data_IF_612397858079
#
_entry.id   IF_612397858079
#
_cell.length_a   1.000
_cell.length_b   1.000
_cell.length_c   1.000
_cell.angle_alpha   90.00
_cell.angle_beta   90.00
_cell.angle_gamma   90.00
#
_symmetry.space_group_name_H-M   'P 1'
#
loop_
_entity.id
_entity.type
_entity.pdbx_description
1 polymer ?
#
# COMPACT_ATOMS: atom_id res chain seq x y z
N UNK A 1 4.65 51.93 -19.01
CA UNK A 1 5.07 50.85 -18.57
C UNK A 1 4.27 50.19 -17.10
N UNK A 2 3.13 50.42 -17.61
CA UNK A 2 2.13 49.68 -16.38
C UNK A 2 1.19 48.50 -16.80
N UNK A 3 1.18 48.00 -17.68
CA UNK A 3 0.12 47.09 -18.62
C UNK A 3 0.49 45.66 -18.50
N UNK A 4 1.99 45.81 -18.53
CA UNK A 4 2.62 44.48 -18.45
C UNK A 4 2.22 43.93 -16.71
N UNK A 5 2.69 44.82 -15.86
CA UNK A 5 2.83 44.30 -14.43
C UNK A 5 1.11 43.85 -14.11
N UNK A 6 0.18 44.39 -14.43
CA UNK A 6 -1.41 43.99 -14.33
C UNK A 6 -1.72 42.68 -15.01
N UNK A 7 -1.29 42.53 -16.27
CA UNK A 7 -1.02 41.34 -16.71
C UNK A 7 -0.52 39.82 -16.24
N UNK A 8 0.86 40.23 -15.42
CA UNK A 8 1.48 39.29 -14.36
C UNK A 8 0.59 38.70 -13.44
N UNK A 9 -0.04 40.23 -12.59
CA UNK A 9 -0.73 40.07 -11.53
C UNK A 9 -1.68 39.01 -11.45
N UNK A 10 -2.69 39.19 -13.09
CA UNK A 10 -4.01 39.23 -13.08
C UNK A 10 -3.71 37.06 -13.57
N UNK A 11 -2.50 36.90 -14.40
CA UNK A 11 -1.93 35.68 -14.49
C UNK A 11 -1.55 34.74 -13.41
N UNK A 12 -1.08 35.40 -12.48
CA UNK A 12 -1.04 34.98 -11.49
C UNK A 12 -2.28 34.36 -10.61
N UNK A 13 -2.84 35.37 -10.16
CA UNK A 13 -4.41 35.09 -9.51
C UNK A 13 -5.08 33.64 -10.24
N UNK A 14 -5.46 33.96 -11.54
CA UNK A 14 -5.66 32.90 -12.59
C UNK A 14 -5.38 31.64 -11.85
N UNK A 15 -3.89 31.40 -12.10
CA UNK A 15 -2.99 30.25 -11.75
C UNK A 15 -3.02 29.41 -10.09
N UNK A 16 -3.55 30.78 -8.98
CA UNK A 16 -4.06 30.40 -7.60
C UNK A 16 -5.25 29.77 -7.91
N UNK A 17 -6.40 30.75 -8.39
CA UNK A 17 -7.34 29.66 -8.29
C UNK A 17 -7.94 28.51 -8.93
N UNK A 18 -6.56 28.02 -10.03
CA UNK A 18 -6.38 27.14 -10.83
C UNK A 18 -5.97 25.88 -9.84
N UNK A 19 -4.82 26.24 -9.25
CA UNK A 19 -4.25 25.69 -7.98
C UNK A 19 -4.88 25.06 -6.85
N UNK A 20 -5.96 26.40 -5.96
CA UNK A 20 -7.06 26.24 -5.46
C UNK A 20 -7.81 24.68 -5.47
N UNK A 21 -8.56 24.81 -6.90
CA UNK A 21 -9.48 23.97 -7.64
C UNK A 21 -9.00 22.46 -7.73
N UNK A 22 -7.72 22.55 -8.34
CA UNK A 22 -6.98 20.86 -8.06
C UNK A 22 -6.71 20.64 -6.89
N UNK A 23 -6.97 21.55 -5.68
CA UNK A 23 -6.24 21.06 -4.62
C UNK A 23 -7.82 20.40 -4.20
N UNK A 24 -8.82 21.12 -4.10
CA UNK A 24 -10.24 20.80 -3.78
C UNK A 24 -10.83 19.37 -4.57
N UNK A 25 -10.27 19.20 -6.17
CA UNK A 25 -10.69 18.27 -6.79
C UNK A 25 -9.91 16.81 -5.88
N UNK A 26 -8.62 16.97 -5.72
CA UNK A 26 -7.35 16.30 -4.85
C UNK A 26 -8.11 15.46 -3.62
N UNK A 27 -8.38 16.48 -2.96
CA UNK A 27 -9.39 16.37 -1.66
C UNK A 27 -10.57 15.32 -1.55
N UNK A 28 -10.95 15.91 -2.91
CA UNK A 28 -12.88 15.23 -3.35
C UNK A 28 -12.39 13.40 -3.97
N UNK A 29 -11.45 13.34 -4.49
CA UNK A 29 -10.64 12.38 -4.94
C UNK A 29 -10.24 11.22 -3.72
N UNK A 30 -9.63 11.76 -2.38
CA UNK A 30 -8.95 11.18 -1.34
C UNK A 30 -10.39 10.89 -0.71
N UNK A 31 -11.05 11.34 -0.22
CA UNK A 31 -12.58 11.25 -0.05
C UNK A 31 -13.42 10.32 -0.40
N UNK A 32 -13.13 10.11 -1.44
CA UNK A 32 -13.90 8.74 -2.10
C UNK A 32 -13.16 7.60 -2.26
N UNK A 33 -11.58 7.47 -2.53
CA UNK A 33 -11.08 6.59 -2.17
C UNK A 33 -10.97 5.79 -0.97
N UNK A 34 -11.17 6.98 0.10
CA UNK A 34 -11.19 6.33 1.60
C UNK A 34 -12.53 5.50 2.19
N UNK A 35 -13.49 6.25 1.32
CA UNK A 35 -14.71 6.09 1.40
C UNK A 35 -14.95 4.12 0.95
N UNK A 36 -14.19 4.61 -0.52
CA UNK A 36 -14.43 2.86 -1.24
C UNK A 36 -13.52 1.88 -0.29
N UNK A 37 -12.23 2.23 -0.14
CA UNK A 37 -11.52 1.43 1.01
C UNK A 37 -12.43 0.91 2.18
N UNK A 38 -12.76 1.76 2.78
CA UNK A 38 -13.45 1.84 3.87
C UNK A 38 -14.85 0.56 3.49
N UNK A 39 -15.56 0.80 2.29
CA UNK A 39 -16.34 -0.50 2.05
C UNK A 39 -15.76 -1.77 1.68
N UNK A 40 -14.52 -2.01 0.97
CA UNK A 40 -14.26 -2.74 0.58
C UNK A 40 -13.56 -3.69 1.75
N UNK A 41 -12.76 -3.07 3.03
CA UNK A 41 -12.45 -3.72 4.10
C UNK A 41 -13.78 -4.22 4.99
N UNK A 42 -14.81 -3.38 4.95
CA UNK A 42 -16.39 -3.96 5.54
C UNK A 42 -16.64 -5.34 4.94
N UNK A 43 -16.31 -5.34 3.66
CA UNK A 43 -17.39 -6.77 2.70
C UNK A 43 -16.45 -7.62 3.18
N UNK A 44 -15.06 -7.54 3.20
CA UNK A 44 -13.62 -8.43 3.10
C UNK A 44 -14.38 -9.04 4.83
N UNK A 45 -14.19 -8.07 5.56
CA UNK A 45 -15.03 -8.52 7.11
C UNK A 45 -15.97 -9.44 7.19
N UNK A 46 -17.58 -9.09 6.15
CA UNK A 46 -18.11 -10.09 6.39
C UNK A 46 -18.23 -11.59 6.00
N UNK A 47 -17.39 -11.46 4.90
CA UNK A 47 -16.93 -12.72 4.54
C UNK A 47 -16.10 -13.78 5.03
N UNK A 48 -15.03 -12.90 5.91
CA UNK A 48 -14.45 -13.37 6.90
C UNK A 48 -15.09 -13.67 8.45
N UNK A 49 -15.55 -12.86 8.91
CA UNK A 49 -16.00 -13.23 10.69
C UNK A 49 -17.06 -14.65 9.97
N UNK A 50 -17.45 -15.41 8.93
CA UNK A 50 -17.93 -16.23 9.04
C UNK A 50 -17.08 -17.75 9.48
N UNK A 51 -15.46 -17.50 10.14
CA UNK A 51 -14.51 -18.25 9.82
C UNK A 51 -13.19 -18.35 11.17
N UNK A 52 -13.25 -17.65 12.20
CA UNK A 52 -12.69 -17.83 13.32
C UNK A 52 -11.86 -16.37 14.22
N UNK A 53 -12.09 -17.06 15.11
CA UNK A 53 -11.70 -16.04 16.42
C UNK A 53 -10.21 -15.52 17.10
N UNK A 54 -9.30 -14.92 15.94
CA UNK A 54 -8.17 -14.48 16.75
C UNK A 54 -8.34 -12.74 16.55
N UNK A 55 -9.42 -12.30 15.96
CA UNK A 55 -9.33 -11.07 15.70
C UNK A 55 -8.99 -9.97 16.68
N UNK A 56 -9.32 -9.96 17.48
CA UNK A 56 -10.14 -8.90 18.90
C UNK A 56 -8.96 -7.95 19.26
N UNK A 57 -8.01 -8.70 18.81
CA UNK A 57 -6.26 -7.91 19.09
C UNK A 57 -5.66 -7.33 17.86
N UNK A 58 -6.37 -7.87 16.42
CA UNK A 58 -5.69 -7.17 15.63
C UNK A 58 -6.80 -6.20 15.13
N UNK A 59 -8.39 -6.48 15.15
CA UNK A 59 -9.42 -5.45 15.56
C UNK A 59 -8.74 -4.04 16.61
N UNK A 60 -8.05 -4.49 17.67
CA UNK A 60 -7.94 -3.56 19.08
C UNK A 60 -6.75 -2.42 17.81
N UNK A 61 -5.62 -3.21 17.40
CA UNK A 61 -4.40 -2.25 16.64
C UNK A 61 -4.78 -1.65 15.34
N UNK A 62 -6.00 -2.11 14.53
CA UNK A 62 -6.13 -1.31 13.51
C UNK A 62 -7.50 -0.26 13.91
N UNK A 63 -7.79 -0.33 14.94
CA UNK A 63 -8.97 0.53 15.80
C UNK A 63 -7.99 1.70 16.08
N UNK A 64 -7.44 1.62 16.95
CA UNK A 64 -5.84 2.55 17.46
C UNK A 64 -5.32 3.35 16.14
N UNK A 65 -4.90 2.52 15.00
CA UNK A 65 -4.07 3.12 14.27
C UNK A 65 -5.08 4.10 13.19
N UNK A 66 -6.53 3.58 13.21
CA UNK A 66 -7.43 4.49 12.71
C UNK A 66 -7.69 6.09 13.66
N UNK A 67 -7.61 5.97 14.62
CA UNK A 67 -7.57 6.87 15.63
C UNK A 67 -6.70 7.76 15.95
N UNK A 68 -5.37 7.20 15.28
CA UNK A 68 -4.11 8.44 15.34
C UNK A 68 -4.17 8.78 14.04
N UNK A 69 -4.59 8.34 12.79
CA UNK A 69 -4.94 8.81 11.71
C UNK A 69 -5.67 9.51 11.60
N UNK A 70 -6.85 9.77 12.46
CA UNK A 70 -8.03 10.81 12.57
C UNK A 70 -7.15 11.81 12.94
N UNK A 71 -6.77 11.56 14.48
CA UNK A 71 -6.00 12.92 14.90
C UNK A 71 -4.78 13.66 13.87
N UNK A 72 -4.10 12.93 13.40
CA UNK A 72 -3.21 13.78 12.65
C UNK A 72 -3.97 14.27 11.47
N UNK A 73 -5.44 14.06 10.40
CA UNK A 73 -5.72 14.13 9.67
C UNK A 73 -6.48 15.85 10.41
N UNK A 74 -7.18 15.41 11.74
CA UNK A 74 -7.56 16.57 12.39
C UNK A 74 -6.55 17.95 12.19
N UNK A 75 -5.28 17.48 13.07
CA UNK A 75 -4.39 18.16 12.95
C UNK A 75 -3.93 19.19 11.60
N UNK A 76 -3.63 18.66 10.76
CA UNK A 76 -3.29 19.08 9.31
C UNK A 76 -4.85 19.81 9.21
N UNK A 77 -6.03 19.91 9.63
CA UNK A 77 -6.92 20.95 8.76
C UNK A 77 -6.95 21.78 9.73
N UNK A 78 -6.72 21.94 10.80
CA UNK A 78 -6.54 23.00 11.78
C UNK A 78 -4.65 23.83 11.66
N UNK A 79 -4.12 23.01 10.67
CA UNK A 79 -3.11 24.17 10.07
C UNK A 79 -3.65 24.54 8.87
N UNK A 80 -4.67 23.75 8.07
CA UNK A 80 -4.63 24.48 6.64
C UNK A 80 -5.62 25.77 7.12
N UNK A 81 -6.54 25.73 7.70
CA UNK A 81 -7.27 27.03 8.38
C UNK A 81 -6.62 28.15 9.15
N UNK A 82 -5.23 27.77 9.55
CA UNK A 82 -4.37 28.50 9.84
C UNK A 82 -3.79 29.40 8.39
N UNK A 83 -3.47 28.55 7.58
CA UNK A 83 -2.86 29.33 6.20
C UNK A 83 -3.93 30.03 6.11
N UNK A 84 -4.89 29.39 5.80
CA UNK A 84 -5.97 30.33 5.00
C UNK A 84 -6.55 31.18 5.23
N UNK A 85 -5.94 31.28 6.87
CA UNK A 85 -6.47 32.69 7.74
C UNK A 85 -5.57 33.71 7.17
N UNK A 86 -4.04 33.28 7.15
CA UNK A 86 -2.92 34.52 6.88
C UNK A 86 -3.26 34.95 5.34
N UNK A 87 -3.93 33.73 4.71
CA UNK A 87 -3.84 34.28 3.24
C UNK A 87 -5.30 35.43 2.97
N UNK A 88 -5.90 35.26 3.25
CA UNK A 88 -6.90 36.08 3.72
C UNK A 88 -6.25 37.17 4.49
N UNK A 89 -5.27 37.55 5.70
CA UNK A 89 -4.78 38.68 5.70
C UNK A 89 -4.28 39.59 5.01
N UNK A 90 -3.12 38.63 4.28
CA UNK A 90 -2.36 39.18 3.06
C UNK A 90 -3.20 39.79 2.42
N UNK A 91 -4.07 39.06 1.79
CA UNK A 91 -5.46 39.74 0.79
C UNK A 91 -5.93 40.80 0.98
N UNK A 92 -6.06 41.20 2.28
CA UNK A 92 -6.50 42.39 3.12
C UNK A 92 -5.52 43.35 2.77
N UNK A 93 -4.37 43.41 3.29
CA UNK A 93 -3.01 44.33 3.41
C UNK A 93 -2.94 44.56 2.09
N UNK A 94 -3.04 43.95 1.10
CA UNK A 94 -2.56 43.89 -0.71
C UNK A 94 -3.63 45.02 -0.73
N UNK A 95 -5.15 44.94 -0.60
CA UNK A 95 -6.09 46.21 -0.66
C UNK A 95 -5.45 47.08 0.01
N UNK A 96 -5.62 47.21 1.27
CA UNK A 96 -4.67 48.54 2.00
C UNK A 96 -3.99 49.13 0.92
N UNK A 97 -2.79 48.45 0.61
CA UNK A 97 -1.57 49.12 -0.08
C UNK A 97 -1.76 49.67 -1.82
N UNK A 98 -3.04 49.09 -2.44
CA UNK A 98 -3.84 49.61 -3.44
C UNK A 98 -4.28 50.73 -3.45
N UNK A 99 -4.78 51.14 -2.18
CA UNK A 99 -5.52 52.23 -1.89
C UNK A 99 -4.65 53.19 -1.42
N UNK A 100 -3.82 52.91 -0.91
CA UNK A 100 -2.96 54.00 -0.83
C UNK A 100 -2.22 54.92 -2.05
N UNK A 101 -1.86 53.60 -2.68
CA UNK A 101 -0.69 53.89 -4.40
C UNK A 101 -2.02 54.87 -5.06
N UNK A 102 -3.10 54.53 -4.97
CA UNK A 102 -4.61 55.22 -5.68
C UNK A 102 -4.30 56.92 -5.56
N UNK A 103 -4.27 56.86 -3.59
CA UNK A 103 -4.52 57.96 -2.98
C UNK A 103 -3.15 59.21 -3.35
N UNK A 104 -2.06 58.13 -3.36
CA UNK A 104 -0.20 59.12 -3.77
C UNK A 104 -0.72 59.38 -5.29
N UNK A 105 -1.07 58.59 -5.91
CA UNK A 105 -0.91 58.87 -7.63
C UNK A 105 -2.11 60.29 -7.69
N UNK A 106 -3.05 60.66 -6.78
CA UNK A 106 -4.29 61.32 -6.44
C UNK A 106 -3.91 62.88 -6.38
N UNK A 107 -3.06 62.69 -5.34
CA UNK A 107 -2.07 63.87 -4.89
C UNK A 107 -1.19 64.34 -5.65
N UNK A 108 -0.49 63.57 -6.09
CA UNK A 108 0.51 63.67 -7.39
C UNK A 108 0.06 64.42 -8.39
N UNK A 109 -1.30 63.95 -9.36
CA UNK A 109 -2.12 64.67 -9.98
C UNK A 109 -2.49 65.85 -9.92
N UNK A 110 -2.72 66.30 -8.10
CA UNK A 110 -3.17 67.72 -7.85
C UNK A 110 -2.05 68.46 -7.71
N UNK A 111 -0.98 67.72 -7.08
CA UNK A 111 0.66 68.62 -7.13
C UNK A 111 0.80 68.97 -8.74
N UNK A 112 1.06 68.11 -9.73
CA UNK A 112 1.20 68.59 -11.18
C UNK A 112 0.26 69.49 -11.81
N UNK A 113 -0.91 69.80 -11.42
CA UNK A 113 -2.27 70.61 -11.40
C UNK A 113 -1.65 71.94 -11.29
N UNK A 114 -1.01 71.63 -10.08
CA UNK A 114 -0.58 73.24 -8.89
C UNK A 114 0.94 73.95 -9.94
N UNK A 115 1.64 72.88 -10.07
CA UNK A 115 2.89 73.09 -10.68
C UNK A 115 2.80 73.76 -12.15
N UNK A 116 2.05 73.35 -12.62
CA UNK A 116 1.56 73.86 -14.38
C UNK A 116 0.54 75.39 -14.05
N UNK A 117 -0.27 75.29 -13.04
CA UNK A 117 -0.58 76.15 -12.86
C UNK A 117 0.54 77.62 -12.23
N UNK A 118 1.14 77.36 -11.66
CA UNK A 118 2.42 78.52 -10.82
C UNK A 118 3.22 78.67 -12.24
N UNK A 119 3.48 77.86 -13.07
CA UNK A 119 4.08 77.68 -14.50
C UNK A 119 3.78 79.20 -15.09
N UNK A 120 2.52 79.28 -15.79
CA UNK A 120 1.12 79.83 -16.49
C UNK A 120 1.12 81.23 -15.31
N UNK A 121 1.17 81.31 -14.39
CA UNK A 121 1.89 82.79 -13.56
C UNK A 121 2.75 83.21 -13.69
N UNK A 122 3.94 82.41 -13.56
CA UNK A 122 5.50 82.80 -14.02
C UNK A 122 5.74 83.52 -14.99
N UNK A 123 4.82 83.21 -16.30
CA UNK A 123 5.04 83.12 -17.61
C UNK A 123 3.87 84.57 -17.96
N UNK A 124 3.21 84.85 -16.79
CA UNK A 124 2.03 85.93 -16.95
C UNK A 124 3.01 87.28 -16.46
N UNK A 125 3.39 86.83 -14.93
CA UNK A 125 4.54 87.51 -14.19
C UNK A 125 5.44 88.28 -15.59
N UNK A 126 6.23 87.45 -16.10
CA UNK A 126 6.95 87.75 -17.18
C UNK A 126 6.27 88.60 -18.19
N UNK A 127 5.36 88.60 -18.41
CA UNK A 127 4.87 89.31 -19.58
C UNK A 127 4.35 90.86 -18.80
N UNK A 128 3.98 90.81 -17.71
CA UNK A 128 3.56 91.92 -16.99
C UNK A 128 5.00 92.81 -16.03
N UNK A 129 6.04 92.51 -17.22
CA UNK A 129 6.99 93.31 -17.03
C UNK A 129 7.10 94.90 -17.87
N UNK A 130 5.99 95.47 -17.89
CA UNK A 130 5.97 96.58 -18.18
C UNK A 130 4.81 97.53 -17.41
N UNK A 131 5.34 98.49 -16.55
CA UNK A 131 4.29 99.33 -15.80
C UNK A 131 3.43 98.73 -15.03
N UNK A 132 3.65 99.42 -13.60
CA UNK A 132 2.75 100.10 -12.22
C UNK A 132 1.67 98.91 -11.44
N UNK A 133 1.55 98.61 -9.82
CA UNK A 133 2.27 99.50 -8.88
C UNK A 133 2.41 98.35 -7.77
N UNK A 134 3.00 99.00 -7.00
CA UNK A 134 4.27 98.05 -6.00
C UNK A 134 2.97 97.75 -5.14
N UNK A 135 1.72 98.11 -4.79
CA UNK A 135 0.51 97.11 -3.50
C UNK A 135 0.31 95.70 -3.85
N UNK A 136 0.15 94.84 -5.14
CA UNK A 136 0.38 93.79 -6.19
C UNK A 136 1.71 93.19 -5.75
N UNK A 137 2.72 93.73 -5.32
CA UNK A 137 3.86 93.14 -5.38
C UNK A 137 3.83 92.72 -3.73
N UNK A 138 3.66 93.22 -2.92
CA UNK A 138 3.28 92.80 -1.22
C UNK A 138 2.44 92.65 -0.95
N UNK A 139 1.40 91.94 -1.46
CA UNK A 139 0.35 90.92 -1.43
C UNK A 139 0.82 89.87 -1.94
N UNK A 140 1.18 89.79 -3.41
CA UNK A 140 1.76 88.69 -3.64
C UNK A 140 3.03 87.89 -2.94
N UNK A 141 3.84 89.24 -2.47
CA UNK A 141 4.80 88.70 -1.12
C UNK A 141 4.59 87.52 -0.42
N UNK A 142 3.19 88.18 0.20
CA UNK A 142 2.63 87.81 1.63
C UNK A 142 1.97 86.57 1.12
N UNK A 143 1.45 86.23 -0.11
CA UNK A 143 0.90 84.77 -0.40
C UNK A 143 1.87 83.97 -0.56
N UNK A 144 3.29 84.69 -1.52
CA UNK A 144 4.18 83.79 -1.49
C UNK A 144 5.22 83.32 -0.48
N UNK A 145 5.03 83.94 0.09
CA UNK A 145 5.59 83.26 1.87
C UNK A 145 4.61 82.29 2.48
N UNK A 146 3.16 82.81 2.57
CA UNK A 146 2.06 81.41 3.01
C UNK A 146 2.27 80.07 2.59
N UNK A 147 2.30 80.45 1.21
CA UNK A 147 2.53 79.63 0.15
C UNK A 147 3.81 78.79 0.39
N UNK A 148 5.46 79.11 0.72
CA UNK A 148 6.64 78.85 1.28
C UNK A 148 6.15 78.25 2.36
N UNK A 149 5.41 78.41 3.70
CA UNK A 149 5.37 77.91 4.28
C UNK A 149 4.46 76.75 4.56
N UNK A 150 2.92 76.94 3.46
CA UNK A 150 2.30 75.62 3.16
C UNK A 150 3.33 74.43 2.73
N UNK A 151 4.27 74.95 1.81
CA UNK A 151 4.70 73.84 0.97
C UNK A 151 5.94 73.43 1.89
N UNK A 152 6.65 73.72 2.81
CA UNK A 152 7.51 73.57 3.89
C UNK A 152 6.53 72.48 4.83
N UNK A 153 5.52 73.02 5.30
CA UNK A 153 4.64 72.01 6.00
C UNK A 153 4.23 70.78 5.17
N UNK A 154 4.00 70.77 4.21
CA UNK A 154 3.72 69.75 2.99
C UNK A 154 4.88 68.61 2.86
N UNK A 155 6.22 69.40 2.91
CA UNK A 155 7.39 68.62 2.64
C UNK A 155 7.78 68.21 4.09
N UNK A 156 7.70 68.41 5.07
CA UNK A 156 7.51 67.61 6.52
C UNK A 156 6.42 66.52 6.44
N UNK A 157 5.39 66.85 5.93
CA UNK A 157 4.29 66.06 5.74
C UNK A 157 4.43 64.51 4.75
N UNK A 158 4.95 64.58 3.39
CA UNK A 158 5.41 63.78 2.70
C UNK A 158 7.12 63.55 3.12
N UNK A 159 7.86 63.25 3.92
CA UNK A 159 9.15 63.28 4.49
C UNK A 159 8.57 62.04 5.40
N UNK A 160 7.59 62.54 6.34
CA UNK A 160 6.67 61.36 7.28
C UNK A 160 6.79 60.75 6.61
N UNK A 161 5.48 60.79 5.48
CA UNK A 161 4.69 59.45 4.85
C UNK A 161 5.79 58.67 4.02
N UNK A 162 7.29 58.91 3.42
CA UNK A 162 8.22 58.31 3.14
C UNK A 162 8.98 57.50 4.21
N UNK A 163 9.30 58.25 5.20
CA UNK A 163 9.87 57.37 6.12
C UNK A 163 9.10 55.79 6.75
N UNK A 164 7.22 56.22 6.64
CA UNK A 164 6.27 55.44 7.19
C UNK A 164 6.00 54.33 6.32
N UNK A 165 6.51 54.38 4.43
CA UNK A 165 6.76 53.88 3.39
C UNK A 165 7.90 52.69 3.46
N UNK A 166 8.89 53.66 4.08
CA UNK A 166 9.96 52.71 4.13
C UNK A 166 10.35 51.96 5.54
N UNK A 167 9.67 52.59 6.51
CA UNK A 167 8.94 51.26 7.48
C UNK A 167 8.43 50.37 7.29
N UNK A 168 7.24 50.45 6.43
CA UNK A 168 6.78 49.03 5.84
C UNK A 168 7.27 48.40 5.26
N UNK A 169 8.45 48.80 4.26
CA UNK A 169 8.83 47.59 3.14
C UNK A 169 9.99 47.24 3.93
N UNK A 170 10.33 47.47 4.82
CA UNK A 170 11.21 46.90 5.53
C UNK A 170 10.70 45.41 6.25
N UNK A 171 9.43 46.09 6.99
CA UNK A 171 8.61 45.14 7.60
C UNK A 171 8.04 43.96 6.81
N UNK A 172 7.89 44.59 5.22
CA UNK A 172 7.63 43.78 3.93
C UNK A 172 8.65 42.52 3.80
N UNK A 173 9.81 42.71 3.75
CA UNK A 173 10.91 42.13 3.90
C UNK A 173 11.46 40.90 5.20
N UNK A 174 11.04 41.73 6.13
CA UNK A 174 11.41 40.56 7.04
C UNK A 174 10.24 39.76 7.01
N UNK A 175 8.76 40.00 6.69
CA UNK A 175 7.28 38.97 6.48
C UNK A 175 7.91 38.19 5.29
N UNK A 176 8.68 38.66 4.22
CA UNK A 176 8.72 37.52 3.09
C UNK A 176 9.95 36.94 3.43
N UNK A 177 11.16 36.87 4.20
CA UNK A 177 12.33 36.25 4.43
C UNK A 177 11.44 35.21 5.17
N UNK A 178 10.42 35.55 6.38
CA UNK A 178 10.06 34.41 6.89
C UNK A 178 9.52 33.46 6.74
N UNK A 179 8.22 33.77 5.62
CA UNK A 179 7.61 33.32 4.65
C UNK A 179 8.54 31.89 3.76
N UNK A 180 9.73 32.31 2.94
CA UNK A 180 11.08 31.78 2.39
C UNK A 180 11.61 30.64 3.45
N UNK A 181 11.86 31.24 4.50
CA UNK A 181 12.38 30.18 5.48
C UNK A 181 11.40 29.13 6.15
N UNK A 182 9.59 29.44 6.03
CA UNK A 182 8.87 28.51 5.84
C UNK A 182 8.57 27.27 4.85
N UNK A 183 8.83 27.86 3.77
CA UNK A 183 8.80 26.81 2.47
C UNK A 183 9.68 25.85 2.39
N UNK A 184 11.08 26.73 2.70
CA UNK A 184 12.20 25.71 3.08
C UNK A 184 11.88 24.54 4.39
N UNK A 185 10.83 24.60 5.23
CA UNK A 185 10.76 23.65 6.26
C UNK A 185 9.60 22.71 5.81
N UNK A 186 8.56 23.34 4.43
CA UNK A 186 7.78 22.72 4.28
C UNK A 186 8.29 21.37 3.32
N UNK A 187 9.36 21.99 2.48
CA UNK A 187 10.47 21.49 1.66
C UNK A 187 10.55 19.92 2.28
N UNK A 188 11.51 20.47 3.31
CA UNK A 188 12.45 19.38 4.34
C UNK A 188 11.31 18.13 5.07
N UNK A 189 9.78 18.76 5.26
CA UNK A 189 8.73 17.85 5.72
C UNK A 189 8.24 16.86 5.04
N UNK A 190 8.69 17.22 3.50
CA UNK A 190 7.70 16.90 2.07
C UNK A 190 8.89 15.84 1.89
N UNK A 191 10.33 16.04 1.86
CA UNK A 191 11.11 14.92 1.83
C UNK A 191 11.10 13.75 2.79
N UNK A 192 10.91 14.48 3.92
CA UNK A 192 10.86 13.40 5.31
C UNK A 192 9.86 12.42 5.27
N UNK A 193 8.28 13.25 4.69
CA UNK A 193 7.00 12.53 4.62
C UNK A 193 7.83 11.34 3.24
N UNK A 194 8.13 11.79 2.23
CA UNK A 194 8.14 10.57 0.68
C UNK A 194 9.48 9.94 1.19
N UNK A 195 10.22 10.10 1.71
CA UNK A 195 11.54 9.03 2.44
C UNK A 195 10.79 7.77 3.71
N UNK A 196 9.68 8.38 4.44
CA UNK A 196 8.99 7.58 5.47
C UNK A 196 8.07 6.82 4.69
N UNK A 197 7.22 7.29 3.48
CA UNK A 197 5.94 6.60 2.37
C UNK A 197 6.92 5.83 2.25
N UNK A 198 8.00 6.26 1.45
CA UNK A 198 9.32 4.64 0.68
C UNK A 198 9.38 3.72 1.31
N UNK A 199 10.10 4.08 2.96
CA UNK A 199 10.45 2.59 3.50
C UNK A 199 9.02 1.80 3.66
N UNK A 200 8.03 2.73 3.98
CA UNK A 200 6.45 1.92 4.24
C UNK A 200 6.16 1.35 3.39
N UNK A 201 6.09 1.50 1.71
CA UNK A 201 5.95 0.73 0.99
C UNK A 201 7.09 -0.30 0.62
N UNK A 202 7.87 0.06 0.95
CA UNK A 202 9.26 -1.38 0.41
C UNK A 202 9.09 -2.39 1.56
N UNK A 203 8.84 -2.14 2.80
CA UNK A 203 8.04 -3.05 3.52
C UNK A 203 6.92 -3.61 3.70
N UNK A 204 6.14 -2.84 3.19
CA UNK A 204 4.77 -3.36 2.36
C UNK A 204 5.06 -4.56 1.27
N UNK A 205 5.39 -4.13 0.60
CA UNK A 205 6.03 -5.34 -0.85
C UNK A 205 7.09 -6.34 -0.51
N UNK A 206 7.87 -6.52 0.57
CA UNK A 206 9.09 -7.40 1.22
C UNK A 206 7.73 -8.32 2.10
N UNK A 207 7.11 -7.87 2.83
CA UNK A 207 6.09 -8.93 3.65
C UNK A 207 5.04 -9.54 2.36
N UNK A 208 4.62 -8.60 2.01
CA UNK A 208 3.78 -9.34 0.16
C UNK A 208 4.62 -10.82 -0.74
N UNK A 209 6.03 -10.49 -0.45
CA UNK A 209 6.71 -11.60 -1.05
C UNK A 209 6.81 -12.67 -0.35
N UNK A 210 7.09 -12.83 1.05
CA UNK A 210 7.22 -13.63 2.27
C UNK A 210 5.80 -14.52 2.39
N UNK A 211 4.71 -13.92 2.50
CA UNK A 211 3.36 -14.49 2.55
C UNK A 211 2.93 -15.43 1.00
N UNK A 212 3.21 -14.49 0.08
CA UNK A 212 3.41 -15.48 -1.03
C UNK A 212 3.96 -16.44 -1.55
N UNK A 213 5.61 -16.31 -0.99
CA UNK A 213 5.90 -17.56 -0.81
C UNK A 213 5.65 -18.57 0.56
N UNK A 214 4.96 -18.46 1.03
CA UNK A 214 4.68 -19.09 2.16
C UNK A 214 3.67 -19.60 1.75
N UNK A 215 2.70 -19.17 1.02
CA UNK A 215 1.12 -19.69 0.60
C UNK A 215 1.49 -20.36 -0.55
N UNK A 216 2.73 -20.46 -1.40
CA UNK A 216 3.62 -21.62 -2.77
C UNK A 216 3.78 -22.61 -2.25
N UNK A 217 4.27 -22.48 -0.70
CA UNK A 217 4.67 -23.83 0.09
C UNK A 217 3.54 -24.69 0.30
N UNK A 218 2.58 -24.44 1.13
CA UNK A 218 1.43 -24.66 1.88
C UNK A 218 0.59 -25.18 0.41
N UNK A 219 0.80 -24.98 -0.64
CA UNK A 219 -0.21 -25.24 -1.90
C UNK A 219 0.42 -26.31 -1.93
N UNK A 220 1.91 -26.40 -1.97
CA UNK A 220 2.68 -28.22 -2.71
C UNK A 220 2.64 -28.77 -1.49
N UNK A 221 2.90 -28.13 -0.12
CA UNK A 221 3.09 -29.04 0.99
C UNK A 221 1.41 -30.22 0.89
N UNK A 222 0.30 -29.06 0.39
CA UNK A 222 -0.89 -30.09 0.74
C UNK A 222 -1.08 -30.78 -0.60
N UNK A 223 -0.44 -30.49 -1.57
CA UNK A 223 -0.77 -30.91 -2.93
C UNK A 223 0.09 -32.05 -2.85
N UNK A 224 1.08 -32.52 -2.22
CA UNK A 224 2.03 -33.56 -2.58
C UNK A 224 1.48 -34.72 -1.06
N UNK A 225 0.67 -34.47 -0.67
CA UNK A 225 0.31 -35.62 0.68
C UNK A 225 -0.41 -36.60 -0.22
N UNK A 226 0.51 -38.09 0.00
CA UNK A 226 -0.07 -38.93 -0.58
C UNK A 226 -0.18 -40.34 0.85
N UNK A 227 -1.28 -41.00 0.43
CA UNK A 227 -1.43 -41.99 1.68
C UNK A 227 -2.68 -42.97 0.69
N UNK A 228 -2.04 -44.31 0.90
CA UNK A 228 -3.25 -45.24 0.38
C UNK A 228 -2.69 -46.07 1.35
N UNK A 229 -4.30 -46.71 1.51
CA UNK A 229 -4.57 -47.72 2.38
C UNK A 229 -5.65 -48.70 1.99
N UNK A 230 -5.17 -50.21 1.28
CA UNK A 230 -6.20 -50.73 1.43
C UNK A 230 -6.44 -52.69 1.66
N UNK A 231 -7.00 -53.21 1.68
CA UNK A 231 -7.36 -54.33 1.81
C UNK A 231 -7.61 -55.52 0.59
N UNK A 232 -7.39 -57.02 0.96
CA UNK A 232 -7.16 -57.83 0.05
C UNK A 232 -8.76 -58.42 -0.49
N UNK A 233 -10.01 -57.52 0.32
CA UNK A 233 -11.06 -57.95 -0.17
C UNK A 233 -12.12 -58.34 1.31
N UNK A 234 -13.73 -58.68 1.45
CA UNK A 234 -14.14 -59.35 2.14
C UNK A 234 -14.63 -60.60 1.73
N UNK A 235 -13.72 -61.76 2.31
CA UNK A 235 -14.19 -62.87 3.17
C UNK A 235 -13.44 -63.96 1.48
N UNK A 236 -12.62 -65.11 1.59
CA UNK A 236 -12.26 -65.66 0.80
C UNK A 236 -10.64 -65.54 0.46
N UNK A 237 -10.21 -66.85 -0.47
CA UNK A 237 -8.82 -66.59 -0.97
C UNK A 237 -8.15 -65.34 -1.78
N UNK A 238 -7.24 -64.74 -1.41
CA UNK A 238 -7.12 -63.91 -1.88
C UNK A 238 -6.05 -64.26 -3.27
N UNK A 239 -7.15 -63.97 -4.50
CA UNK A 239 -6.84 -64.93 -5.71
C UNK A 239 -5.13 -63.85 -6.29
N UNK A 240 -4.34 -64.45 -6.46
CA UNK A 240 -3.09 -63.59 -7.00
C UNK A 240 -3.55 -63.64 -8.83
N UNK A 241 -3.26 -62.56 -9.07
CA UNK A 241 -3.24 -62.86 -10.80
C UNK A 241 -2.37 -63.80 -11.10
N UNK A 242 -2.60 -64.54 -12.51
CA UNK A 242 -2.18 -65.49 -12.85
C UNK A 242 -0.40 -65.51 -12.64
N UNK A 243 -0.08 -63.71 -12.59
CA UNK A 243 1.40 -63.74 -12.52
C UNK A 243 1.72 -63.59 -10.87
N UNK A 244 1.08 -64.01 -10.06
CA UNK A 244 0.92 -63.80 -8.81
C UNK A 244 1.38 -62.40 -7.88
N UNK A 245 1.17 -61.56 -8.57
CA UNK A 245 0.44 -60.09 -7.90
C UNK A 245 -0.63 -60.13 -7.20
N UNK A 246 -0.37 -59.55 -5.78
CA UNK A 246 -1.54 -59.66 -4.82
C UNK A 246 -2.47 -58.41 -5.59
N UNK A 247 -3.62 -58.17 -5.05
CA UNK A 247 -4.99 -57.21 -5.43
C UNK A 247 -5.25 -57.07 -4.02
N UNK A 248 -5.49 -55.76 -3.97
CA UNK A 248 -6.09 -54.92 -2.63
C UNK A 248 -7.62 -54.32 -2.97
N UNK A 249 -8.35 -54.63 -3.22
CA UNK A 249 -9.17 -54.14 -3.93
C UNK A 249 -10.62 -53.16 -2.96
N UNK A 250 -10.24 -53.25 -1.91
CA UNK A 250 -10.68 -52.68 -0.64
C UNK A 250 -10.13 -51.44 -0.45
N UNK A 251 -10.45 -50.22 -0.44
CA UNK A 251 -10.02 -49.01 -0.56
C UNK A 251 -10.09 -48.46 0.65
N UNK A 252 -9.33 -48.22 1.87
CA UNK A 252 -9.79 -47.80 2.96
C UNK A 252 -9.34 -46.00 3.03
N UNK A 253 -8.27 -45.89 2.36
CA UNK A 253 -7.76 -44.45 2.44
C UNK A 253 -6.90 -44.04 0.82
N UNK A 254 -7.39 -42.62 0.32
CA UNK A 254 -6.58 -42.90 -1.18
C UNK A 254 -6.37 -41.07 -1.42
N UNK A 255 -5.84 -40.99 -0.21
CA UNK A 255 -5.21 -39.29 -0.34
C UNK A 255 -4.21 -38.97 -1.29
N UNK A 256 -4.33 -38.12 -2.54
CA UNK A 256 -3.16 -38.43 -4.04
C UNK A 256 -3.07 -38.90 -4.47
N UNK A 257 -3.79 -40.55 -4.05
CA UNK A 257 -4.09 -41.14 -5.26
C UNK A 257 -4.79 -40.93 -6.15
N UNK A 258 -4.27 -40.37 -7.47
CA UNK A 258 -5.46 -40.51 -8.50
C UNK A 258 -6.04 -41.39 -9.42
N UNK A 259 -4.89 -42.76 -9.31
CA UNK A 259 -5.22 -43.88 -9.85
C UNK A 259 -6.01 -44.66 -9.19
N UNK A 260 -6.52 -44.74 -8.01
CA UNK A 260 -7.23 -45.39 -7.04
C UNK A 260 -8.02 -46.66 -7.88
N UNK A 261 -8.64 -46.20 -8.88
CA UNK A 261 -8.90 -47.31 -9.62
C UNK A 261 -7.85 -48.38 -10.70
N UNK A 262 -7.09 -47.67 -11.12
CA UNK A 262 -5.73 -48.87 -11.80
C UNK A 262 -5.74 -49.59 -10.62
N UNK A 263 -5.09 -48.86 -9.32
CA UNK A 263 -4.85 -49.68 -8.30
C UNK A 263 -5.39 -51.03 -7.70
N UNK A 264 -6.83 -50.34 -7.87
CA UNK A 264 -8.00 -51.89 -7.52
C UNK A 264 -7.95 -53.14 -8.69
N UNK A 265 -7.78 -51.94 -9.69
CA UNK A 265 -7.92 -53.02 -10.84
C UNK A 265 -6.57 -54.37 -10.95
N UNK A 266 -5.07 -53.47 -10.99
CA UNK A 266 -3.67 -54.04 -11.25
C UNK A 266 -3.61 -54.96 -9.70
N UNK A 267 -3.64 -54.13 -8.60
CA UNK A 267 -2.71 -54.13 -7.38
C UNK A 267 -1.13 -53.54 -7.59
N UNK A 268 -0.96 -52.52 -8.35
CA UNK A 268 0.10 -51.54 -8.35
C UNK A 268 -0.25 -50.22 -8.37
N UNK A 269 0.53 -50.15 -7.28
CA UNK A 269 0.62 -48.31 -6.89
C UNK A 269 1.76 -47.76 -7.52
N UNK A 270 1.31 -46.37 -8.40
CA UNK A 270 2.13 -45.88 -9.40
C UNK A 270 2.10 -44.17 -8.71
N UNK A 271 3.45 -44.07 -8.64
CA UNK A 271 3.96 -42.91 -7.92
C UNK A 271 4.07 -41.68 -8.84
N UNK A 272 3.28 -40.47 -8.11
CA UNK A 272 3.11 -39.43 -8.60
C UNK A 272 3.55 -38.51 -8.24
N UNK A 273 4.74 -38.30 -7.35
CA UNK A 273 5.54 -37.02 -6.66
C UNK A 273 6.29 -38.15 -5.87
N UNK A 274 7.60 -37.69 -6.80
CA UNK A 274 8.97 -38.28 -6.14
C UNK A 274 9.24 -37.95 -4.49
N UNK A 275 10.29 -38.51 -3.72
CA UNK A 275 9.77 -38.46 -2.35
C UNK A 275 10.10 -40.01 -1.79
N UNK A 276 10.42 -40.01 -0.24
CA UNK A 276 10.41 -41.10 0.72
C UNK A 276 9.18 -41.61 0.89
N UNK A 277 9.06 -42.77 0.63
CA UNK A 277 7.85 -43.43 0.88
C UNK A 277 7.90 -44.47 2.28
N UNK A 278 7.07 -44.49 3.30
CA UNK A 278 6.76 -45.55 3.75
C UNK A 278 5.55 -46.64 3.31
N UNK A 279 6.32 -48.14 3.54
CA UNK A 279 4.96 -49.12 2.59
C UNK A 279 5.28 -49.86 4.00
N UNK A 280 3.78 -49.99 4.33
CA UNK A 280 3.31 -51.28 4.88
C UNK A 280 2.40 -52.71 4.43
N UNK A 281 2.85 -53.83 4.40
CA UNK A 281 2.76 -55.16 3.67
C UNK A 281 2.49 -55.79 4.99
N UNK A 282 1.26 -56.64 5.01
CA UNK A 282 0.40 -57.11 6.06
C UNK A 282 -0.38 -58.49 4.94
N UNK A 283 0.41 -59.67 5.60
CA UNK A 283 -0.02 -61.24 4.58
C UNK A 283 -0.69 -61.79 5.61
N UNK A 284 -1.60 -62.43 5.22
CA UNK A 284 -2.47 -63.59 6.03
C UNK A 284 -2.21 -64.58 5.32
N UNK A 285 -2.08 -65.82 6.09
CA UNK A 285 -2.40 -67.16 5.31
C UNK A 285 -2.29 -68.61 6.00
N UNK A 286 -2.83 -69.79 5.93
CA UNK A 286 -3.19 -70.90 6.66
C UNK A 286 -1.92 -71.91 6.85
N UNK A 287 -1.03 -71.66 5.68
CA UNK A 287 -0.24 -72.25 5.24
C UNK A 287 1.26 -72.14 6.35
N UNK A 288 1.82 -73.21 6.38
CA UNK A 288 2.93 -73.17 7.70
C UNK A 288 4.13 -72.21 6.99
N UNK A 289 4.19 -72.41 5.90
CA UNK A 289 5.68 -71.31 5.76
C UNK A 289 5.08 -70.58 4.48
N UNK A 290 5.08 -69.36 4.34
CA UNK A 290 4.74 -68.72 2.89
C UNK A 290 6.06 -67.42 3.34
N UNK A 291 6.21 -67.21 1.82
CA UNK A 291 7.11 -66.13 1.47
C UNK A 291 5.95 -65.00 0.06
N UNK A 292 6.29 -63.52 0.94
CA UNK A 292 5.60 -62.53 -0.49
C UNK A 292 6.85 -61.76 -0.20
N UNK A 293 6.38 -60.67 -1.34
CA UNK A 293 7.75 -59.74 -1.78
C UNK A 293 6.97 -58.57 -2.12
N UNK A 294 7.91 -57.61 -1.64
CA UNK A 294 6.98 -56.13 -2.15
C UNK A 294 8.02 -55.78 -3.16
N UNK A 295 7.64 -55.69 -4.28
CA UNK A 295 8.51 -55.02 -5.48
C UNK A 295 8.60 -53.40 -6.22
N UNK A 296 10.02 -52.80 -6.00
CA UNK A 296 9.78 -51.58 -6.92
C UNK A 296 9.90 -51.54 -8.41
N UNK A 297 9.53 -51.21 -9.64
CA UNK A 297 9.47 -51.67 -10.94
C UNK A 297 9.74 -53.01 -11.24
N UNK A 298 9.21 -53.71 -10.89
CA UNK A 298 8.90 -55.28 -10.94
C UNK A 298 10.72 -55.94 -10.62
N UNK A 299 11.40 -55.22 -9.53
CA UNK A 299 12.51 -55.97 -9.10
C UNK A 299 12.04 -55.94 -7.71
N UNK A 300 12.70 -57.14 -6.63
CA UNK A 300 12.60 -57.22 -5.47
C UNK A 300 13.08 -56.38 -4.64
N UNK A 301 11.74 -55.96 -3.60
CA UNK A 301 12.65 -54.44 -2.56
C UNK A 301 12.47 -54.98 -1.47
N UNK A 302 11.79 -55.66 -0.77
CA UNK A 302 12.33 -56.22 0.73
C UNK A 302 11.26 -57.52 0.58
N UNK A 303 11.56 -58.74 0.62
CA UNK A 303 11.27 -60.13 0.64
C UNK A 303 10.45 -60.73 2.01
N UNK A 304 9.36 -60.87 2.18
CA UNK A 304 8.72 -61.11 3.70
C UNK A 304 8.56 -62.98 3.49
N UNK A 305 8.51 -62.82 5.09
CA UNK A 305 8.15 -64.63 5.60
C UNK A 305 7.49 -64.74 6.37
N UNK A 306 6.55 -65.28 6.25
CA UNK A 306 5.42 -65.94 7.02
C UNK A 306 5.55 -67.17 8.11
N UNK A 307 6.19 -66.85 9.19
CA UNK A 307 7.31 -68.17 9.90
C UNK A 307 5.78 -69.17 10.43
N UNK A 308 6.10 -70.08 10.38
CA UNK A 308 6.03 -71.72 10.66
C UNK A 308 5.39 -71.54 12.24
N UNK A 309 4.22 -71.69 12.65
CA UNK A 309 3.77 -72.29 13.80
C UNK A 309 3.27 -73.63 13.52
N UNK A 310 4.00 -74.14 13.97
CA UNK A 310 4.34 -75.55 14.39
C UNK A 310 3.03 -75.93 14.65
N UNK A 311 1.79 -76.59 15.10
CA UNK A 311 1.21 -78.21 14.93
C UNK A 311 0.17 -78.33 15.06
N UNK A 312 -1.32 -77.25 14.57
CA UNK A 312 -2.88 -77.20 14.63
C UNK A 312 -2.90 -76.69 13.36
N UNK A 313 -3.71 -77.37 12.45
CA UNK A 313 -3.97 -76.87 11.02
C UNK A 313 -5.21 -75.52 11.13
N UNK A 314 -5.61 -75.04 12.21
CA UNK A 314 -6.52 -74.16 12.72
C UNK A 314 -6.18 -72.49 12.83
N UNK A 315 -4.93 -72.38 12.46
CA UNK A 315 -4.40 -70.90 12.81
C UNK A 315 -4.13 -69.66 11.68
N UNK A 316 -4.32 -69.06 11.60
CA UNK A 316 -4.11 -68.29 10.65
C UNK A 316 -2.95 -67.57 11.14
N UNK A 317 -1.53 -67.42 10.21
CA UNK A 317 -0.63 -66.88 10.32
C UNK A 317 -0.44 -65.47 9.84
N UNK A 318 0.83 -64.58 10.37
CA UNK A 318 0.74 -63.31 8.99
C UNK A 318 2.12 -62.64 8.83
N UNK A 319 2.45 -62.40 8.61
CA UNK A 319 3.67 -61.72 8.19
C UNK A 319 3.91 -60.06 7.72
N UNK A 320 4.26 -59.23 8.25
CA UNK A 320 4.77 -57.98 7.81
C UNK A 320 5.87 -57.56 7.61
N UNK A 321 5.55 -57.07 6.25
CA UNK A 321 6.90 -55.74 5.79
C UNK A 321 6.74 -54.59 6.31
N UNK A 322 7.69 -53.64 6.51
CA UNK A 322 7.51 -52.33 6.48
C UNK A 322 8.96 -51.56 6.53
N UNK A 323 8.88 -51.59 5.40
CA UNK A 323 10.77 -50.17 4.66
C UNK A 323 9.91 -48.87 4.47
N UNK A 324 11.11 -48.10 4.34
CA UNK A 324 11.54 -47.13 3.55
C UNK A 324 11.97 -46.97 2.39
N UNK A 325 11.36 -46.02 1.48
CA UNK A 325 12.08 -46.43 -0.09
C UNK A 325 11.92 -45.29 -0.81
N UNK A 326 12.73 -44.99 -1.39
CA UNK A 326 13.02 -43.62 -2.54
C UNK A 326 12.15 -44.08 -3.11
N UNK A 327 11.17 -43.09 -4.22
CA UNK A 327 10.79 -43.90 -5.21
C UNK A 327 10.55 -42.15 -5.81
N UNK A 328 10.68 -42.46 -8.01
CA UNK A 328 10.81 -41.73 -8.41
C UNK A 328 9.52 -41.71 -8.67
N UNK A 329 9.02 -40.27 -9.79
CA UNK A 329 7.56 -40.21 -10.62
C UNK A 329 7.82 -41.80 -11.70
N UNK A 330 6.43 -42.28 -11.52
CA UNK A 330 6.10 -43.51 -12.57
C UNK A 330 6.66 -44.68 -11.91
N UNK A 331 7.13 -44.59 -11.01
CA UNK A 331 7.57 -45.87 -10.25
C UNK A 331 6.64 -46.34 -9.71
N UNK A 332 6.76 -48.04 -9.69
CA UNK A 332 5.73 -48.88 -9.25
C UNK A 332 5.69 -49.71 -8.36
N UNK A 333 4.81 -49.91 -6.92
CA UNK A 333 4.94 -50.49 -6.23
C UNK A 333 3.79 -51.59 -6.25
N UNK A 334 4.02 -52.71 -6.42
CA UNK A 334 3.43 -53.60 -6.22
C UNK A 334 3.65 -55.26 -4.98
N UNK A 335 2.95 -56.06 -4.82
CA UNK A 335 3.04 -57.27 -3.74
C UNK A 335 3.06 -58.29 -4.71
N UNK A 336 4.33 -59.66 -4.52
CA UNK A 336 3.86 -60.42 -5.12
C UNK A 336 4.05 -61.76 -4.50
N UNK A 337 3.14 -63.01 -4.49
CA UNK A 337 3.68 -64.04 -3.66
C UNK A 337 4.62 -64.68 -4.22
N UNK A 338 4.94 -65.58 -2.71
CA UNK A 338 6.40 -66.35 -3.21
C UNK A 338 5.47 -67.72 -3.81
N UNK A 339 5.88 -68.64 -2.06
CA UNK A 339 6.09 -70.25 -2.46
C UNK A 339 4.43 -71.12 -2.71
N UNK A 340 3.76 -70.32 -2.24
CA UNK A 340 2.22 -70.81 -1.77
C UNK A 340 1.36 -70.06 -2.63
N UNK A 341 0.22 -70.50 -2.86
CA UNK A 341 -0.95 -70.34 -3.35
C UNK A 341 -2.08 -69.79 -2.05
N UNK A 342 -2.05 -70.24 -1.41
CA UNK A 342 -2.73 -70.24 0.22
C UNK A 342 -2.71 -68.88 0.89
N UNK A 343 -3.51 -67.61 0.17
CA UNK A 343 -3.49 -66.75 0.92
C UNK A 343 -4.73 -65.67 0.94
N UNK A 344 -5.23 -64.87 2.40
CA UNK A 344 -6.45 -64.86 2.31
C UNK A 344 -6.47 -63.16 2.11
N UNK A 345 -7.54 -63.08 1.96
CA UNK A 345 -7.72 -60.97 1.77
C UNK A 345 -8.11 -60.43 3.11
N UNK A 346 -8.84 -61.51 3.85
CA UNK A 346 -9.24 -60.78 5.09
C UNK A 346 -8.08 -60.64 6.04
N UNK A 347 -7.82 -59.81 6.81
CA UNK A 347 -6.81 -58.69 7.35
C UNK A 347 -5.40 -58.73 6.86
N UNK A 348 -5.30 -59.35 5.57
CA UNK A 348 -4.42 -58.63 4.46
C UNK A 348 -4.52 -57.15 4.43
N UNK A 349 -3.57 -56.31 4.28
CA UNK A 349 -3.30 -55.17 3.67
C UNK A 349 -2.22 -54.50 3.00
N UNK A 350 -2.12 -53.69 2.19
CA UNK A 350 -1.46 -52.62 1.95
C UNK A 350 -1.71 -51.03 2.31
N UNK A 351 -0.45 -50.33 2.64
CA UNK A 351 -0.39 -49.06 2.89
C UNK A 351 0.99 -48.50 2.23
N UNK A 352 0.50 -47.63 1.70
CA UNK A 352 1.85 -46.57 1.06
C UNK A 352 1.59 -45.27 1.75
N UNK A 353 2.65 -44.29 2.61
CA UNK A 353 2.54 -42.87 2.84
C UNK A 353 3.56 -42.38 2.48
N UNK A 354 3.12 -41.28 1.90
CA UNK A 354 4.52 -40.13 1.52
C UNK A 354 4.89 -39.76 2.60
N UNK A 355 6.53 -39.99 3.54
CA UNK A 355 6.69 -38.91 4.18
C UNK A 355 7.51 -37.31 4.25
#
# INVERSE_FOLDING_TARGET
MSDRHYDMLFNMLIDERRARQQQDRLIEQLQQDLLATKQEVTQKYIVWNKNNGTLENLYLELENKTKNMERNCNSMLVSFKAVANKYTELQNNYTMLKNLVVKVETTNHVLENKTNLIEKENKMLTQLQTISDLKSVYNLWNQTKHLEEELLKTNYNLESIVNDVDARKQDFLALFSRLKSTDKKLDNVSESFHDELTATVNASNHMFVVLSNKTNLMKRLISEKVALSSCGGQYGLMNPTIDGMFKFPDIRTSVGVSSSSIFVNSGVFICKYAGLYHISVTIMTDVSVAYFEVRKNNKILVPGCIPNHNDHSEYYSSGTINTAVEIDINDTISVWKGNVNHYYGYYSCFTIVKL
#
